data_IF_760631315077
#
_entry.id   IF_760631315077
#
_cell.length_a   1.000
_cell.length_b   1.000
_cell.length_c   1.000
_cell.angle_alpha   90.00
_cell.angle_beta   90.00
_cell.angle_gamma   90.00
#
_symmetry.space_group_name_H-M   'P 1'
#
loop_
_entity.id
_entity.type
_entity.pdbx_description
1 polymer ?
#
# COMPACT_ATOMS: atom_id res chain seq x y z
N UNK A 1 -12.11 -9.66 45.18
CA UNK A 1 -11.55 -9.90 44.22
C UNK A 1 -11.88 -8.62 42.86
N UNK A 2 -11.44 -7.19 42.98
CA UNK A 2 -11.75 -6.66 42.18
C UNK A 2 -11.42 -7.27 40.74
N UNK A 3 -12.21 -7.72 39.81
CA UNK A 3 -11.99 -8.23 38.28
C UNK A 3 -11.18 -7.63 37.35
N UNK A 4 -9.87 -7.88 37.35
CA UNK A 4 -8.92 -7.10 37.06
C UNK A 4 -8.64 -6.75 35.81
N UNK A 5 -9.86 -7.58 34.78
CA UNK A 5 -9.98 -7.18 33.36
C UNK A 5 -10.71 -5.51 33.49
N UNK A 6 -12.21 -5.84 34.68
CA UNK A 6 -12.82 -4.23 34.63
C UNK A 6 -11.73 -3.04 35.09
N UNK A 7 -10.64 -3.50 35.71
CA UNK A 7 -9.97 -2.32 36.33
C UNK A 7 -8.89 -2.19 34.81
N UNK A 8 -8.67 -2.59 34.18
CA UNK A 8 -7.56 -2.05 32.78
C UNK A 8 -8.58 -1.39 31.80
N UNK A 9 -9.78 -1.87 31.95
CA UNK A 9 -11.08 -1.00 31.19
C UNK A 9 -10.98 0.15 31.21
N UNK A 10 -10.98 0.38 33.11
CA UNK A 10 -11.24 1.70 33.31
C UNK A 10 -9.84 2.20 33.64
N UNK A 11 -8.83 2.14 33.70
CA UNK A 11 -7.27 2.39 33.49
C UNK A 11 -7.21 3.31 32.35
N UNK A 12 -7.68 2.27 31.08
CA UNK A 12 -7.19 2.84 29.56
C UNK A 12 -8.42 3.74 28.94
N UNK A 13 -9.55 3.44 29.60
CA UNK A 13 -10.15 4.67 29.75
C UNK A 13 -9.43 6.46 30.46
N UNK A 14 -9.81 6.20 31.41
CA UNK A 14 -8.85 7.35 32.14
C UNK A 14 -7.06 8.06 31.35
N UNK A 15 -6.36 7.30 30.80
CA UNK A 15 -5.06 7.59 30.29
C UNK A 15 -5.53 7.83 29.31
N UNK A 16 -6.88 7.32 28.11
CA UNK A 16 -6.54 8.31 26.84
C UNK A 16 -7.82 9.24 26.66
N UNK A 17 -8.68 9.55 27.86
CA UNK A 17 -9.32 10.74 27.92
C UNK A 17 -8.65 11.59 28.95
N UNK A 18 -7.72 11.65 29.54
CA UNK A 18 -6.52 12.67 29.73
C UNK A 18 -5.87 13.39 29.16
N UNK A 19 -6.26 12.61 28.14
CA UNK A 19 -4.90 13.13 26.67
C UNK A 19 -3.57 13.94 27.66
N UNK A 20 -3.33 13.40 28.51
CA UNK A 20 -1.76 13.95 29.21
C UNK A 20 -1.00 12.49 29.71
N UNK A 21 0.09 12.34 29.03
CA UNK A 21 1.21 11.15 29.04
C UNK A 21 2.22 11.31 30.31
N UNK A 22 1.71 11.92 31.03
CA UNK A 22 2.06 12.15 32.40
C UNK A 22 1.30 10.93 33.55
N UNK A 23 0.10 10.32 32.89
CA UNK A 23 -0.77 9.75 33.54
C UNK A 23 -0.05 8.30 34.14
N UNK A 24 0.79 8.07 32.78
CA UNK A 24 1.49 6.83 32.60
C UNK A 24 2.31 6.42 34.32
N UNK A 25 3.03 7.95 34.72
CA UNK A 25 3.45 8.10 36.50
C UNK A 25 2.93 7.36 37.55
N UNK A 26 1.29 7.44 37.51
CA UNK A 26 0.67 7.94 38.39
C UNK A 26 0.63 6.43 38.83
N UNK A 27 0.76 4.89 38.52
CA UNK A 27 0.87 3.68 38.62
C UNK A 27 1.48 2.73 37.93
N UNK A 28 2.01 0.88 38.29
CA UNK A 28 2.62 0.54 37.46
C UNK A 28 1.54 0.56 36.17
N UNK A 29 0.30 -0.16 36.41
CA UNK A 29 -0.60 -0.57 35.58
C UNK A 29 -1.00 0.63 34.69
N UNK A 30 -0.88 1.85 35.19
CA UNK A 30 -1.09 3.27 34.36
C UNK A 30 0.45 3.08 32.78
N UNK A 31 1.38 2.74 33.65
CA UNK A 31 3.04 2.37 32.49
C UNK A 31 2.52 1.74 31.77
N UNK A 32 1.93 0.18 32.46
CA UNK A 32 2.24 -0.77 31.63
C UNK A 32 0.79 -0.68 30.25
N UNK A 33 -0.20 -0.02 30.47
CA UNK A 33 -1.68 -0.07 29.60
C UNK A 33 -1.08 1.43 28.48
N UNK A 34 -0.50 2.08 29.28
CA UNK A 34 0.29 3.26 28.06
C UNK A 34 1.50 2.63 27.29
N UNK A 35 1.80 1.50 27.44
CA UNK A 35 3.18 0.75 26.24
C UNK A 35 2.19 0.15 25.24
N UNK A 36 0.93 -0.01 25.51
CA UNK A 36 0.51 -1.02 24.15
C UNK A 36 -0.26 -0.68 23.12
N UNK A 37 0.07 -0.79 21.95
CA UNK A 37 0.11 -0.15 20.79
C UNK A 37 -1.91 0.36 20.33
N UNK A 38 -2.13 -0.54 20.58
CA UNK A 38 -3.81 -0.18 20.82
C UNK A 38 -4.80 1.05 21.85
N UNK A 39 -4.04 1.11 22.84
CA UNK A 39 -4.07 2.57 23.99
C UNK A 39 -3.56 3.89 22.88
N UNK A 40 -1.99 3.30 22.72
CA UNK A 40 -1.29 4.64 22.13
C UNK A 40 -1.95 5.15 20.90
N UNK A 41 -1.90 4.11 20.29
CA UNK A 41 -3.19 4.92 18.98
C UNK A 41 -4.85 5.70 19.13
N UNK A 42 -5.23 4.65 20.43
CA UNK A 42 -6.62 5.85 20.81
C UNK A 42 -6.39 6.82 21.79
N UNK A 43 -5.20 7.27 22.48
CA UNK A 43 -4.56 8.32 22.97
C UNK A 43 -4.78 9.38 21.69
N UNK A 44 -3.27 8.83 20.89
CA UNK A 44 -3.07 9.79 19.88
C UNK A 44 -4.29 10.48 19.23
N UNK A 45 -4.98 9.51 18.88
CA UNK A 45 -6.35 9.78 17.81
C UNK A 45 -7.31 10.89 18.38
N UNK A 46 -7.30 10.36 19.80
CA UNK A 46 -8.06 11.39 20.80
C UNK A 46 -7.18 13.01 20.97
N UNK A 47 -6.23 12.89 21.14
CA UNK A 47 -4.91 13.95 21.14
C UNK A 47 -4.98 14.97 20.11
N UNK A 48 -5.10 14.47 18.73
CA UNK A 48 -4.54 15.07 17.98
C UNK A 48 -5.31 15.10 16.61
N UNK A 49 -6.77 14.17 16.90
CA UNK A 49 -7.20 14.04 15.65
C UNK A 49 -7.13 13.01 14.77
N UNK A 50 -7.83 12.18 14.09
CA UNK A 50 -7.74 11.06 12.78
C UNK A 50 -6.92 11.67 11.70
N UNK A 51 -7.46 12.69 11.55
CA UNK A 51 -6.33 13.58 9.96
C UNK A 51 -4.97 14.39 10.84
N UNK A 52 -4.60 14.08 11.32
CA UNK A 52 -3.66 15.11 12.04
C UNK A 52 -2.48 14.15 12.81
N UNK A 53 -2.65 12.64 12.67
CA UNK A 53 -1.99 11.90 13.84
C UNK A 53 -0.64 11.83 12.59
N UNK A 54 -0.91 11.61 11.47
CA UNK A 54 0.23 11.23 10.58
C UNK A 54 1.16 12.77 10.03
N UNK A 55 1.29 13.46 11.07
CA UNK A 55 1.99 14.75 10.43
C UNK A 55 3.75 14.64 10.19
N UNK A 56 3.77 14.57 9.58
CA UNK A 56 5.04 14.41 8.91
C UNK A 56 5.72 15.08 7.98
N UNK A 57 6.98 15.62 7.97
CA UNK A 57 7.55 16.45 7.28
C UNK A 57 7.96 15.91 5.89
N UNK A 58 7.25 16.71 4.92
CA UNK A 58 7.10 16.20 3.33
C UNK A 58 8.37 16.48 2.60
N UNK A 59 9.56 15.90 2.56
CA UNK A 59 11.00 16.40 1.95
C UNK A 59 11.38 14.93 1.11
N UNK A 60 13.09 14.75 1.20
CA UNK A 60 13.58 13.74 0.40
C UNK A 60 13.83 12.90 1.34
N UNK A 61 13.78 12.91 2.84
CA UNK A 61 14.02 12.24 3.69
C UNK A 61 12.49 12.22 5.00
N UNK A 62 11.49 11.93 4.55
CA UNK A 62 10.02 12.26 5.45
C UNK A 62 9.91 12.01 6.81
N UNK A 63 9.46 12.12 7.64
CA UNK A 63 9.79 11.66 9.30
C UNK A 63 8.65 12.33 9.89
N UNK A 64 7.96 11.53 11.35
CA UNK A 64 6.95 11.94 12.20
C UNK A 64 7.57 13.50 12.82
N UNK A 65 6.37 14.58 12.67
CA UNK A 65 6.73 15.24 13.58
C UNK A 65 6.22 15.08 15.08
N UNK A 66 5.19 14.15 15.36
CA UNK A 66 4.41 13.92 16.21
C UNK A 66 5.36 12.69 16.82
N UNK A 67 5.93 12.90 18.26
CA UNK A 67 6.64 11.92 18.68
C UNK A 67 6.97 11.03 17.98
N UNK A 68 8.62 11.16 17.27
CA UNK A 68 8.97 10.33 16.38
C UNK A 68 9.63 8.91 16.63
N UNK A 69 10.32 9.07 18.32
CA UNK A 69 10.18 7.96 18.80
C UNK A 69 9.30 6.64 19.17
N UNK A 70 7.53 7.29 19.38
CA UNK A 70 6.94 6.35 18.98
C UNK A 70 6.81 5.86 17.77
N UNK A 71 6.90 6.54 16.39
CA UNK A 71 6.75 6.07 15.45
C UNK A 71 8.29 5.00 14.91
N UNK A 72 8.74 4.32 15.66
CA UNK A 72 10.12 3.78 15.28
C UNK A 72 9.40 2.12 14.55
N UNK A 73 8.19 1.77 15.28
CA UNK A 73 7.87 0.55 14.70
C UNK A 73 7.10 0.35 14.38
N UNK A 74 6.24 -0.59 12.90
CA UNK A 74 4.97 -0.01 12.31
C UNK A 74 3.77 -0.38 12.90
N UNK A 75 3.65 -1.18 13.95
CA UNK A 75 2.64 -1.75 14.74
C UNK A 75 1.94 -0.93 15.00
N UNK A 76 2.48 0.49 15.71
CA UNK A 76 1.71 1.53 16.03
C UNK A 76 1.32 2.47 14.93
N UNK A 77 1.53 2.31 13.47
CA UNK A 77 0.81 2.80 12.38
C UNK A 77 -0.08 2.07 11.80
N UNK A 78 -0.15 0.93 12.03
CA UNK A 78 -0.96 -0.51 11.50
C UNK A 78 -2.05 -0.03 12.42
N UNK A 79 -2.20 -0.06 13.59
CA UNK A 79 -3.03 0.22 14.68
C UNK A 79 -3.86 1.82 14.97
N UNK A 80 -3.12 2.93 14.46
CA UNK A 80 -4.05 4.28 14.03
C UNK A 80 -4.67 3.82 12.68
N UNK A 81 -4.03 3.47 11.75
CA UNK A 81 -5.15 3.09 10.95
C UNK A 81 -5.70 1.77 10.56
N UNK A 82 -6.27 1.35 11.48
CA UNK A 82 -7.19 0.40 12.01
C UNK A 82 -8.05 0.82 12.47
N UNK A 83 -7.82 2.38 13.22
CA UNK A 83 -9.09 2.98 14.32
C UNK A 83 -9.31 4.17 13.28
N UNK A 84 -8.75 3.81 11.62
CA UNK A 84 -9.55 4.99 10.79
C UNK A 84 -8.67 6.24 11.02
N UNK A 85 -7.89 6.55 11.52
CA UNK A 85 -6.83 7.60 11.43
C UNK A 85 -6.82 7.86 9.96
N UNK A 86 -6.63 8.87 9.10
CA UNK A 86 -6.74 9.28 7.68
C UNK A 86 -5.96 10.13 7.25
N UNK A 87 -5.63 10.23 6.38
CA UNK A 87 -4.22 11.66 5.93
C UNK A 87 -4.68 11.83 4.08
N UNK A 88 -4.43 13.86 3.84
CA UNK A 88 -4.49 13.62 2.76
C UNK A 88 -3.85 12.77 1.77
N UNK A 89 -3.98 12.96 0.77
CA UNK A 89 -2.99 12.47 -0.63
C UNK A 89 -1.51 12.37 0.01
N UNK A 90 -0.70 13.97 -0.11
CA UNK A 90 -0.14 14.17 0.05
C UNK A 90 0.85 13.57 0.94
N UNK A 91 0.43 13.94 2.55
CA UNK A 91 0.76 13.30 3.56
C UNK A 91 0.60 11.20 3.65
N UNK A 92 -0.53 10.89 2.83
CA UNK A 92 -0.74 9.51 2.38
C UNK A 92 0.80 8.95 1.80
N UNK A 93 1.07 9.77 0.73
CA UNK A 93 2.17 9.41 0.11
C UNK A 93 3.82 9.34 0.62
N UNK A 94 3.97 10.12 1.51
CA UNK A 94 5.03 10.29 2.61
C UNK A 94 5.31 9.14 3.53
N UNK A 95 3.89 9.12 4.03
CA UNK A 95 3.45 7.91 5.10
C UNK A 95 3.83 6.58 4.47
N UNK A 96 3.29 6.25 3.32
CA UNK A 96 4.29 5.17 1.84
C UNK A 96 5.75 5.03 2.15
N UNK A 97 6.10 6.35 1.76
CA UNK A 97 7.60 6.51 1.89
C UNK A 97 8.24 5.88 2.75
N UNK A 98 7.70 6.66 4.23
CA UNK A 98 8.12 5.88 5.40
C UNK A 98 8.66 4.78 5.36
N UNK A 99 7.48 4.30 5.25
CA UNK A 99 7.21 2.60 4.95
C UNK A 99 8.27 1.66 4.63
N UNK A 100 8.07 2.31 3.10
CA UNK A 100 9.36 1.63 1.98
C UNK A 100 10.58 1.66 3.06
N UNK A 101 10.92 3.11 2.89
CA UNK A 101 12.21 3.45 3.53
C UNK A 101 12.82 2.34 4.99
N UNK A 102 11.48 2.45 5.48
CA UNK A 102 11.93 1.73 6.77
C UNK A 102 11.77 0.09 6.59
N UNK A 103 11.27 -0.53 5.68
CA UNK A 103 10.97 -1.87 5.26
C UNK A 103 9.81 -2.57 5.72
N UNK A 104 8.77 -1.94 6.13
CA UNK A 104 7.83 -2.21 6.97
C UNK A 104 6.52 -2.57 6.36
N UNK A 105 7.39 -4.21 5.98
CA UNK A 105 6.20 -4.83 5.02
C UNK A 105 5.20 -5.29 5.68
N UNK A 106 4.39 -5.39 7.17
CA UNK A 106 3.33 -5.67 7.40
C UNK A 106 2.30 -4.34 7.29
N UNK A 107 3.01 -2.90 7.49
CA UNK A 107 1.95 -1.65 7.07
C UNK A 107 1.77 -1.44 5.70
N UNK A 108 2.86 -2.26 4.62
CA UNK A 108 2.54 -1.98 3.40
C UNK A 108 1.53 -3.17 2.78
N UNK A 109 1.73 -4.23 3.67
CA UNK A 109 0.97 -5.12 3.56
C UNK A 109 -0.97 -4.80 3.42
N UNK A 110 -0.69 -4.21 5.29
CA UNK A 110 -2.07 -3.80 6.01
C UNK A 110 -2.29 -2.52 4.51
N UNK A 111 -1.44 -1.36 4.16
CA UNK A 111 -2.10 -0.42 3.01
C UNK A 111 -2.54 -0.74 1.96
N UNK A 112 -1.74 -1.78 1.14
CA UNK A 112 -2.33 -2.81 -0.25
C UNK A 112 -3.55 -3.26 0.06
N UNK A 113 -4.26 -4.16 1.47
CA UNK A 113 -5.48 -4.81 1.29
C UNK A 113 -6.74 -3.44 1.77
N UNK A 114 -6.41 -1.93 1.86
CA UNK A 114 -7.32 -0.85 1.64
C UNK A 114 -7.87 -0.73 0.61
N UNK A 115 -9.24 -0.64 0.24
CA UNK A 115 -10.25 -0.68 -0.42
C UNK A 115 -10.90 -0.17 0.10
N UNK A 116 -11.05 1.56 -0.79
CA UNK A 116 -12.29 2.34 -0.75
C UNK A 116 -13.41 1.94 -1.76
N UNK A 117 -14.79 2.29 -1.07
CA UNK A 117 -15.87 2.22 -1.65
C UNK A 117 -16.16 3.47 -2.90
N UNK A 118 -16.46 3.52 -3.82
CA UNK A 118 -16.49 4.85 -4.53
C UNK A 118 -18.10 4.29 -5.60
N UNK A 119 -17.89 5.66 -6.25
CA UNK A 119 -19.42 5.93 -6.82
C UNK A 119 -18.68 4.97 -8.20
N UNK A 120 -19.83 5.05 -9.10
CA UNK A 120 -20.05 4.04 -10.43
C UNK A 120 -19.42 4.88 -11.32
N UNK A 121 -19.83 6.37 -11.38
CA UNK A 121 -18.94 7.34 -12.09
C UNK A 121 -17.46 7.42 -12.14
N UNK A 122 -17.06 7.03 -11.02
CA UNK A 122 -15.67 6.66 -10.74
C UNK A 122 -15.22 5.66 -10.59
N UNK A 123 -15.61 5.09 -10.69
CA UNK A 123 -15.17 3.80 -11.06
C UNK A 123 -14.96 3.50 -12.52
N UNK A 124 -16.02 3.87 -13.42
CA UNK A 124 -15.72 3.81 -15.03
C UNK A 124 -14.60 4.69 -15.69
N UNK A 125 -14.54 5.66 -14.84
CA UNK A 125 -13.24 7.10 -14.89
C UNK A 125 -12.14 5.92 -14.79
N UNK A 126 -12.00 5.60 -13.59
CA UNK A 126 -10.42 4.07 -13.94
C UNK A 126 -10.80 3.43 -14.86
N UNK A 127 -11.45 2.77 -15.57
CA UNK A 127 -11.64 1.52 -16.01
C UNK A 127 -11.15 2.28 -17.11
N UNK A 128 -11.57 3.33 -17.53
CA UNK A 128 -11.49 4.11 -18.89
C UNK A 128 -10.15 4.73 -19.41
N UNK A 129 -9.53 4.91 -18.08
CA UNK A 129 -8.43 5.70 -18.41
C UNK A 129 -6.94 4.61 -18.54
N UNK A 130 -7.14 3.25 -19.20
CA UNK A 130 -6.68 2.63 -20.00
C UNK A 130 -5.90 1.75 -18.50
N UNK A 131 -5.84 2.05 -17.34
CA UNK A 131 -5.31 0.52 -16.30
C UNK A 131 -5.82 -0.39 -16.22
N UNK A 132 -7.24 -0.62 -16.71
CA UNK A 132 -7.29 -2.20 -17.29
C UNK A 132 -8.14 -2.23 -18.61
N UNK A 133 -7.79 -3.41 -19.35
CA UNK A 133 -8.08 -3.68 -20.42
C UNK A 133 -9.92 -3.79 -20.23
N UNK A 134 -11.15 -3.02 -20.91
CA UNK A 134 -12.37 -2.71 -20.83
C UNK A 134 -12.47 -4.30 -21.50
N UNK A 135 -13.33 -5.34 -20.53
CA UNK A 135 -13.99 -6.25 -20.40
C UNK A 135 -15.22 -5.69 -21.02
N UNK A 136 -16.06 -5.25 -22.47
CA UNK A 136 -18.01 -4.66 -22.27
C UNK A 136 -18.79 -5.58 -21.08
N UNK A 137 -19.07 -5.16 -19.99
CA UNK A 137 -19.46 -5.93 -18.96
C UNK A 137 -21.18 -5.56 -19.65
N UNK A 138 -22.23 -6.56 -19.44
CA UNK A 138 -23.52 -7.17 -19.75
C UNK A 138 -24.07 -5.72 -18.39
N UNK A 139 -25.31 -5.46 -19.38
CA UNK A 139 -26.13 -4.55 -17.78
C UNK A 139 -26.24 -4.23 -16.68
N UNK A 140 -25.85 -3.57 -15.88
CA UNK A 140 -25.48 -3.89 -14.71
C UNK A 140 -26.51 -3.72 -13.95
N UNK A 141 -26.27 -4.71 -12.60
CA UNK A 141 -27.34 -4.83 -11.23
C UNK A 141 -27.33 -3.92 -10.81
N UNK A 142 -28.83 -3.47 -10.72
CA UNK A 142 -29.34 -1.90 -9.39
C UNK A 142 -28.70 -2.49 -8.25
N UNK A 143 -28.07 -1.64 -7.82
CA UNK A 143 -27.31 -1.42 -6.31
C UNK A 143 -26.15 -2.63 -6.23
N UNK A 144 -25.50 -2.63 -7.14
CA UNK A 144 -24.16 -2.92 -7.40
C UNK A 144 -22.86 -1.77 -6.66
N UNK A 145 -22.36 -2.19 -5.71
CA UNK A 145 -21.19 -1.44 -4.94
C UNK A 145 -19.85 -1.73 -5.58
N UNK A 146 -19.39 -0.57 -5.90
CA UNK A 146 -18.10 -0.62 -6.31
C UNK A 146 -16.42 -0.11 -5.50
N UNK A 147 -15.81 -0.90 -5.35
CA UNK A 147 -14.48 -1.13 -4.91
C UNK A 147 -12.90 -0.85 -5.55
N UNK A 148 -12.10 0.12 -5.10
CA UNK A 148 -10.60 -0.10 -5.23
C UNK A 148 -9.83 0.56 -4.46
N UNK A 149 -8.49 0.02 -4.99
CA UNK A 149 -7.81 -0.03 -4.05
C UNK A 149 -7.09 1.38 -3.77
N UNK A 150 -6.80 1.95 -2.29
CA UNK A 150 -6.44 3.27 -1.67
C UNK A 150 -5.63 3.53 -2.43
N UNK A 151 -4.43 3.13 -2.51
CA UNK A 151 -3.54 3.45 -3.45
C UNK A 151 -3.32 3.92 -4.55
N UNK A 152 -4.29 3.17 -5.45
CA UNK A 152 -4.67 3.63 -6.31
C UNK A 152 -5.07 4.77 -6.86
N UNK A 153 -6.28 5.18 -6.04
CA UNK A 153 -6.85 7.19 -5.85
C UNK A 153 -5.74 7.90 -6.01
N UNK A 154 -4.59 7.65 -5.46
CA UNK A 154 -3.35 8.50 -5.00
C UNK A 154 -2.51 8.90 -6.19
N UNK A 155 -2.33 7.96 -7.10
CA UNK A 155 -1.59 8.36 -7.76
C UNK A 155 -0.15 7.50 -8.21
N UNK A 156 0.17 7.00 -7.10
CA UNK A 156 1.46 6.72 -6.76
C UNK A 156 2.33 5.68 -6.99
N UNK A 157 2.12 5.27 -8.35
CA UNK A 157 2.58 3.59 -8.80
C UNK A 157 4.01 3.55 -9.09
N UNK A 158 4.12 5.00 -10.31
CA UNK A 158 5.50 4.80 -10.20
C UNK A 158 6.78 5.06 -9.96
N UNK A 159 6.24 6.55 -8.87
CA UNK A 159 7.75 6.69 -8.12
C UNK A 159 7.94 6.19 -6.97
N UNK A 160 6.92 5.44 -6.31
CA UNK A 160 7.12 4.58 -5.51
C UNK A 160 8.13 3.34 -5.82
N UNK A 161 7.98 2.63 -7.22
CA UNK A 161 8.09 1.26 -7.37
C UNK A 161 10.14 1.68 -7.47
N UNK A 162 10.18 3.18 -7.87
CA UNK A 162 11.67 3.89 -7.92
C UNK A 162 12.34 3.99 -6.89
N UNK A 163 11.34 4.30 -5.61
CA UNK A 163 11.88 4.90 -4.39
C UNK A 163 12.47 3.62 -3.86
N UNK A 164 11.62 2.58 -3.84
CA UNK A 164 11.77 1.10 -3.16
C UNK A 164 13.16 0.57 -3.35
N UNK A 165 13.52 0.73 -4.64
CA UNK A 165 14.54 -0.61 -5.45
C UNK A 165 16.04 0.88 -5.26
N UNK A 166 15.53 2.31 -5.10
CA UNK A 166 17.03 2.84 -5.34
C UNK A 166 17.33 2.68 -3.80
N UNK A 167 16.82 2.30 -2.45
CA UNK A 167 16.90 2.21 -1.45
C UNK A 167 17.09 0.63 -0.69
N UNK A 168 17.09 -0.01 -1.84
CA UNK A 168 17.59 -1.63 -1.80
C UNK A 168 16.39 -2.33 -1.22
N UNK A 169 15.34 -1.87 -0.86
CA UNK A 169 14.39 -2.92 -0.42
C UNK A 169 13.60 -3.64 -0.99
N UNK A 170 14.32 -4.94 -1.61
CA UNK A 170 13.65 -6.46 -2.21
C UNK A 170 12.70 -6.91 -1.54
N UNK A 171 11.83 -6.98 -0.55
CA UNK A 171 11.03 -7.37 0.28
C UNK A 171 9.78 -6.54 -0.04
N UNK A 172 9.69 -5.02 0.18
CA UNK A 172 9.08 -3.68 -0.34
C UNK A 172 8.57 -4.45 -2.25
N UNK A 173 9.96 -4.12 -3.02
CA UNK A 173 9.51 -4.42 -3.87
C UNK A 173 8.50 -5.60 -4.56
N UNK A 174 9.41 -7.30 -4.13
CA UNK A 174 8.30 -8.23 -4.35
C UNK A 174 6.67 -8.03 -4.11
N UNK A 175 6.63 -7.31 -3.01
CA UNK A 175 5.22 -7.24 -2.34
C UNK A 175 4.52 -6.65 -3.41
N UNK A 176 5.23 -5.14 -3.92
CA UNK A 176 4.58 -3.93 -4.53
C UNK A 176 4.02 -4.65 -5.75
N UNK A 177 5.61 -5.76 -6.50
CA UNK A 177 4.74 -6.60 -7.52
C UNK A 177 3.59 -7.54 -7.85
N UNK A 178 3.67 -8.00 -6.40
CA UNK A 178 2.56 -8.95 -6.36
C UNK A 178 1.37 -8.22 -5.80
N UNK A 179 1.01 -7.04 -5.80
CA UNK A 179 -0.03 -6.64 -5.19
C UNK A 179 -1.02 -6.82 -5.62
N UNK A 180 -0.95 -6.94 -7.43
CA UNK A 180 -1.90 -7.22 -8.35
C UNK A 180 -2.53 -8.50 -8.19
N UNK A 181 -2.12 -9.41 -7.16
CA UNK A 181 -2.66 -10.85 -6.76
C UNK A 181 -3.59 -10.80 -5.66
N UNK A 182 -3.68 -9.61 -4.71
CA UNK A 182 -4.27 -9.38 -3.77
C UNK A 182 -5.43 -9.59 -3.94
N UNK A 183 -6.14 -10.41 -3.33
CA UNK A 183 -7.85 -10.66 -3.05
C UNK A 183 -8.29 -9.63 -1.47
N UNK A 184 -9.57 -8.79 -1.95
CA UNK A 184 -9.84 -8.31 -0.65
C UNK A 184 -10.18 -8.96 0.43
N UNK A 185 -9.59 -8.72 1.13
CA UNK A 185 -10.92 -9.46 2.39
C UNK A 185 -12.22 -8.19 3.04
N UNK A 186 -12.89 -8.11 2.48
CA UNK A 186 -14.14 -7.08 1.91
C UNK A 186 -15.22 -8.18 3.37
N UNK A 187 -15.74 -7.26 4.25
CA UNK A 187 -17.40 -8.06 4.72
C UNK A 187 -18.38 -7.48 3.48
N UNK A 188 -18.15 -7.81 2.62
CA UNK A 188 -19.38 -7.63 1.38
C UNK A 188 -19.71 -9.16 0.61
N UNK A 189 -21.32 -8.87 0.32
CA UNK A 189 -22.33 -9.95 -0.64
C UNK A 189 -21.15 -9.46 -2.40
N UNK A 190 -20.03 -10.61 -2.48
CA UNK A 190 -19.40 -10.28 -3.50
C UNK A 190 -19.93 -10.71 -4.96
N UNK A 191 -20.98 -11.36 -4.94
CA UNK A 191 -22.13 -11.09 -6.18
C UNK A 191 -23.18 -9.60 -6.09
N UNK A 192 -22.62 -8.57 -5.33
CA UNK A 192 -23.55 -7.24 -5.78
C UNK A 192 -22.25 -6.31 -5.74
N UNK A 193 -20.95 -6.88 -6.29
CA UNK A 193 -19.67 -5.96 -5.96
C UNK A 193 -18.78 -5.73 -6.67
N UNK A 194 -18.81 -4.47 -7.55
CA UNK A 194 -17.72 -4.56 -8.67
C UNK A 194 -16.06 -3.92 -8.05
N UNK A 195 -14.88 -4.95 -8.03
CA UNK A 195 -13.91 -4.44 -7.74
C UNK A 195 -12.59 -4.43 -8.49
N UNK A 196 -12.09 -3.06 -8.85
CA UNK A 196 -10.91 -3.11 -9.17
C UNK A 196 -9.40 -3.56 -8.76
N UNK A 197 -8.87 -4.55 -9.07
CA UNK A 197 -7.64 -5.24 -8.71
C UNK A 197 -6.52 -3.95 -8.05
N UNK A 198 -5.52 -4.29 -7.60
CA UNK A 198 -4.25 -3.69 -8.08
C UNK A 198 -3.62 -3.77 -9.32
N UNK A 199 -3.20 -2.91 -10.52
CA UNK A 199 -2.69 -3.15 -11.47
C UNK A 199 -1.58 -3.72 -11.40
N UNK A 200 -1.21 -4.56 -12.87
CA UNK A 200 0.29 -5.31 -12.97
C UNK A 200 1.01 -4.11 -12.92
N UNK A 201 2.51 -4.25 -12.55
CA UNK A 201 3.34 -3.42 -12.62
C UNK A 201 4.31 -3.53 -13.58
N UNK A 202 4.25 -2.94 -14.73
CA UNK A 202 5.27 -3.50 -16.09
C UNK A 202 6.31 -2.95 -15.91
N UNK A 203 7.31 -3.64 -15.98
CA UNK A 203 9.18 -3.24 -16.52
C UNK A 203 9.17 -1.73 -17.22
N UNK A 204 8.71 -1.82 -18.37
CA UNK A 204 8.69 -0.90 -19.37
C UNK A 204 9.30 0.71 -18.35
N UNK A 205 8.08 0.96 -17.72
CA UNK A 205 8.20 2.16 -16.86
C UNK A 205 9.77 2.46 -15.66
N UNK A 206 10.39 1.29 -15.57
CA UNK A 206 11.66 1.09 -15.23
C UNK A 206 13.04 1.60 -15.84
N UNK A 207 13.59 2.48 -15.73
CA UNK A 207 15.24 2.67 -16.31
C UNK A 207 16.25 1.38 -16.34
N UNK A 208 16.71 0.79 -17.62
CA UNK A 208 17.99 0.17 -17.76
C UNK A 208 18.16 -0.37 -16.29
N UNK A 209 19.11 1.04 -15.70
CA UNK A 209 20.23 1.00 -15.05
C UNK A 209 19.30 0.40 -13.26
N UNK A 210 18.05 0.46 -13.17
CA UNK A 210 17.11 0.04 -12.37
C UNK A 210 17.23 -1.19 -12.62
N UNK A 211 16.94 -1.90 -13.28
CA UNK A 211 16.73 -3.44 -13.75
C UNK A 211 18.20 -3.83 -13.52
N UNK A 212 19.30 -3.01 -13.61
CA UNK A 212 20.37 -3.82 -13.54
C UNK A 212 20.62 -3.80 -12.23
N UNK A 213 20.08 -2.89 -11.14
CA UNK A 213 20.64 -2.60 -9.80
C UNK A 213 19.71 -3.66 -9.23
N UNK A 214 18.50 -3.99 -9.34
CA UNK A 214 18.24 -5.08 -8.86
C UNK A 214 18.12 -6.14 -9.19
N UNK A 215 18.73 -6.38 -10.49
CA UNK A 215 19.68 -7.98 -10.56
C UNK A 215 20.79 -8.15 -9.42
N UNK A 216 21.83 -7.26 -9.81
CA UNK A 216 22.77 -7.14 -8.99
C UNK A 216 22.37 -7.09 -7.16
N UNK A 217 21.49 -6.65 -6.95
CA UNK A 217 21.53 -6.67 -5.38
C UNK A 217 20.54 -8.01 -4.84
N UNK A 218 19.68 -8.69 -5.64
CA UNK A 218 18.66 -9.36 -5.47
C UNK A 218 18.23 -11.10 -6.54
N UNK A 219 18.98 -11.13 -7.22
CA UNK A 219 19.64 -12.01 -8.24
C UNK A 219 18.59 -12.51 -9.02
N UNK A 220 18.10 -13.71 -9.29
CA UNK A 220 17.40 -14.24 -10.80
C UNK A 220 15.72 -14.56 -10.01
N UNK A 221 15.81 -14.14 -8.64
CA UNK A 221 14.42 -14.34 -7.99
C UNK A 221 13.81 -13.41 -8.49
N UNK A 222 13.90 -12.22 -8.39
CA UNK A 222 13.64 -10.85 -8.59
C UNK A 222 13.13 -10.67 -10.38
N UNK A 223 14.39 -11.32 -11.36
CA UNK A 223 14.14 -11.60 -12.47
C UNK A 223 12.62 -12.29 -12.70
N UNK A 224 12.17 -13.23 -12.07
CA UNK A 224 11.12 -14.01 -12.27
C UNK A 224 9.79 -13.88 -11.78
N UNK A 225 9.81 -12.84 -10.61
CA UNK A 225 8.95 -11.77 -10.20
C UNK A 225 8.42 -10.80 -11.57
N UNK A 226 9.75 -10.17 -12.13
CA UNK A 226 9.53 -9.18 -13.40
C UNK A 226 8.59 -9.96 -14.35
N UNK A 227 9.11 -10.96 -14.72
CA UNK A 227 8.78 -11.82 -15.93
C UNK A 227 7.01 -12.72 -15.81
N UNK A 228 7.18 -12.81 -14.31
CA UNK A 228 5.59 -13.31 -14.29
C UNK A 228 4.50 -12.17 -14.38
N UNK A 229 5.22 -10.99 -14.10
CA UNK A 229 4.31 -9.26 -14.72
C UNK A 229 4.25 -8.92 -16.01
N UNK A 230 5.09 -9.49 -17.00
CA UNK A 230 5.12 -9.01 -18.24
C UNK A 230 4.00 -9.77 -19.02
N UNK A 231 2.67 -8.26 -19.46
CA UNK A 231 2.20 -9.08 -20.32
C UNK A 231 2.91 -9.36 -21.90
N UNK A 232 3.73 -9.42 -22.43
CA UNK A 232 3.86 -10.57 -23.32
C UNK A 232 4.34 -11.30 -22.90
N UNK A 233 4.62 -12.38 -21.78
CA UNK A 233 5.30 -13.67 -21.48
C UNK A 233 3.45 -14.57 -21.17
N UNK A 234 2.43 -13.90 -21.35
CA UNK A 234 1.20 -14.48 -20.95
C UNK A 234 1.14 -15.54 -22.23
N UNK A 235 1.92 -15.10 -23.83
CA UNK A 235 1.70 -15.86 -24.56
C UNK A 235 2.26 -17.36 -24.86
N UNK A 236 3.29 -16.82 -24.23
CA UNK A 236 4.79 -18.14 -24.09
C UNK A 236 3.80 -19.59 -23.46
N UNK A 237 2.96 -19.52 -22.35
CA UNK A 237 2.72 -20.86 -21.65
C UNK A 237 1.46 -22.04 -22.62
N UNK A 238 1.00 -21.07 -23.66
CA UNK A 238 -0.18 -21.55 -24.41
C UNK A 238 -0.27 -21.83 -25.61
N UNK A 239 1.00 -22.48 -26.33
CA UNK A 239 1.42 -22.82 -27.68
C UNK A 239 2.54 -23.61 -27.93
N UNK A 240 2.54 -25.38 -27.27
CA UNK A 240 3.62 -25.74 -28.40
C UNK A 240 2.20 -26.59 -29.50
N UNK A 241 2.84 -25.51 -30.40
CA UNK A 241 2.18 -26.19 -31.69
C UNK A 241 2.99 -25.43 -32.64
N UNK A 242 3.97 -26.30 -32.97
CA UNK A 242 4.79 -26.27 -34.33
C UNK A 242 4.49 -25.77 -35.48
N UNK A 243 5.37 -24.77 -35.72
CA UNK A 243 5.09 -24.25 -37.42
C UNK A 243 7.03 -23.04 -37.42
N UNK A 244 6.95 -23.28 -38.67
CA UNK A 244 8.86 -23.13 -38.80
C UNK A 244 8.58 -21.80 -39.29
N UNK A 245 10.07 -20.99 -39.39
CA UNK A 245 10.27 -19.79 -39.01
C UNK A 245 10.11 -19.09 -40.66
N UNK A 246 9.43 -18.06 -40.76
CA UNK A 246 9.21 -17.27 -42.56
C UNK A 246 10.45 -16.06 -41.82
N UNK A 247 11.19 -15.89 -42.86
CA UNK A 247 12.28 -15.14 -42.85
C UNK A 247 11.73 -13.61 -43.23
N UNK A 248 12.68 -12.62 -43.46
CA UNK A 248 12.44 -11.18 -43.35
C UNK A 248 11.59 -10.38 -42.53
N UNK A 249 11.81 -8.97 -41.86
CA UNK A 249 12.99 -8.34 -42.43
C UNK A 249 13.92 -7.36 -40.92
N UNK A 250 14.94 -7.56 -41.39
CA UNK A 250 15.94 -6.58 -40.11
C UNK A 250 15.52 -5.21 -41.68
N UNK A 251 14.96 -4.00 -41.45
CA UNK A 251 15.88 -2.39 -41.29
C UNK A 251 15.74 -1.99 -40.34
N UNK A 252 17.10 -1.61 -39.72
CA UNK A 252 17.14 -0.26 -39.10
C UNK A 252 17.26 0.49 -40.19
N UNK A 253 16.97 2.31 -39.72
CA UNK A 253 17.49 3.49 -39.99
C UNK A 253 16.71 4.59 -39.13
N UNK A 254 17.38 4.95 -37.80
CA UNK A 254 18.23 6.10 -37.46
C UNK A 254 17.95 7.05 -37.64
N UNK A 255 18.36 8.42 -36.79
CA UNK A 255 18.76 9.69 -36.71
C UNK A 255 17.83 10.84 -36.68
N UNK A 256 17.54 11.75 -36.25
CA UNK A 256 18.36 13.55 -35.84
C UNK A 256 18.72 13.98 -34.98
N UNK A 257 19.28 14.35 -34.57
CA UNK A 257 19.91 15.43 -33.35
C UNK A 257 20.00 16.88 -34.51
N UNK A 258 18.94 17.71 -33.58
CA UNK A 258 19.67 18.96 -33.51
C UNK A 258 19.15 19.54 -32.01
#
# INVERSE_FOLDING_TARGET
MINKISSYEILTKIFVLSQNPEVRFISREFYEISALNPVRASFLIKKFGKDHVFKIINNENPEFLLYPNLFKKQELVIWLLKKGADTDSVSFQSLFEIMIMRDWIEAIDYILNIFDEITEERFEFHTWKGFYPHKYSEPRQKDTRYFVPKLFLLGVGRSIVGRAVERGKASVYKQLFNAHKIIPKLEIDYSKAEILYHPKISKDGLPDEFTRRIFQSYGIDILKVLNDNDPDNSIISGASKSTKPSKNSFYKTCCLIC
#
